data_IF_415017200124
#
_entry.id   IF_415017200124
#
_cell.length_a   1.000
_cell.length_b   1.000
_cell.length_c   1.000
_cell.angle_alpha   90.00
_cell.angle_beta   90.00
_cell.angle_gamma   90.00
#
_symmetry.space_group_name_H-M   'P 1'
#
loop_
_entity.id
_entity.type
_entity.pdbx_description
1 polymer ?
#
# COMPACT_ATOMS: atom_id res chain seq x y z
N UNK A 1 25.19 22.30 -31.38
CA UNK A 1 26.19 21.89 -30.59
C UNK A 1 25.58 23.03 -29.55
N UNK A 2 24.48 22.86 -28.31
CA UNK A 2 24.37 23.40 -27.14
C UNK A 2 23.84 22.33 -26.46
N UNK A 3 24.04 21.60 -25.76
CA UNK A 3 23.61 20.64 -24.77
C UNK A 3 22.27 21.24 -23.94
N UNK A 4 21.47 20.29 -23.84
CA UNK A 4 20.17 20.51 -23.16
C UNK A 4 20.34 19.08 -22.32
N UNK A 5 20.84 19.52 -20.84
CA UNK A 5 20.71 18.29 -19.47
C UNK A 5 19.62 18.18 -18.91
N UNK A 6 18.94 16.76 -19.26
CA UNK A 6 17.63 16.77 -18.53
C UNK A 6 17.69 16.22 -16.57
N UNK A 7 18.20 17.11 -16.34
CA UNK A 7 17.98 17.20 -14.25
C UNK A 7 17.18 17.97 -14.35
N UNK A 8 16.69 18.11 -12.94
CA UNK A 8 15.37 19.51 -11.92
C UNK A 8 13.90 19.13 -12.91
N UNK A 9 13.53 18.59 -12.41
CA UNK A 9 12.18 18.47 -12.40
C UNK A 9 11.39 17.88 -11.13
N UNK A 10 11.82 18.09 -9.81
CA UNK A 10 11.29 18.14 -8.91
C UNK A 10 10.46 19.09 -8.56
N UNK A 11 9.40 19.12 -8.75
CA UNK A 11 8.10 20.41 -8.41
C UNK A 11 7.58 19.50 -7.16
N UNK A 12 8.18 20.61 -6.34
CA UNK A 12 7.63 20.96 -4.94
C UNK A 12 6.11 21.15 -4.17
N UNK A 13 5.37 20.08 -4.80
CA UNK A 13 4.06 20.29 -4.10
C UNK A 13 3.95 21.10 -3.20
N UNK A 14 3.94 22.14 -2.90
CA UNK A 14 3.98 22.88 -1.85
C UNK A 14 2.42 22.88 -0.25
N UNK A 15 2.64 21.96 0.36
CA UNK A 15 1.56 22.10 1.60
C UNK A 15 0.46 23.23 1.87
N UNK A 16 -0.56 23.60 0.70
CA UNK A 16 -1.38 24.88 1.72
C UNK A 16 -2.42 24.29 2.62
N UNK A 17 -1.93 24.49 3.38
CA UNK A 17 -2.61 24.35 5.00
C UNK A 17 -3.71 25.50 4.92
N UNK A 18 -4.91 25.15 4.77
CA UNK A 18 -6.27 26.02 5.01
C UNK A 18 -6.90 25.97 6.32
N UNK A 19 -7.62 26.99 6.83
CA UNK A 19 -8.15 26.27 7.67
C UNK A 19 -9.98 26.20 7.98
N UNK A 20 -10.02 25.15 8.66
CA UNK A 20 -11.58 24.94 8.72
C UNK A 20 -12.41 25.82 9.43
N UNK A 21 -13.67 26.05 9.29
CA UNK A 21 -14.76 26.47 10.10
C UNK A 21 -15.60 25.49 10.79
N UNK A 22 -15.71 25.32 11.56
CA UNK A 22 -16.82 24.45 12.14
C UNK A 22 -18.02 24.71 12.15
N UNK A 23 -18.90 23.99 11.81
CA UNK A 23 -20.59 24.12 12.29
C UNK A 23 -21.46 22.50 12.39
N UNK A 24 -21.66 22.46 13.46
CA UNK A 24 -22.24 21.15 14.67
C UNK A 24 -23.48 20.85 13.93
N UNK A 25 -24.05 19.85 14.32
CA UNK A 25 -24.97 18.93 14.88
C UNK A 25 -24.75 17.60 14.16
N UNK A 26 -25.73 16.34 14.76
CA UNK A 26 -26.02 16.00 16.07
C UNK A 26 -26.60 15.04 15.53
N UNK A 27 -26.94 13.58 16.54
CA UNK A 27 -27.66 12.66 16.47
C UNK A 27 -27.76 11.74 15.21
N UNK A 28 -27.86 9.89 15.92
CA UNK A 28 -28.07 9.26 17.07
C UNK A 28 -28.07 7.70 16.92
N UNK A 29 -28.24 7.09 17.80
CA UNK A 29 -27.77 5.46 17.73
C UNK A 29 -29.39 4.73 18.12
N UNK A 30 -29.36 3.35 17.55
CA UNK A 30 -29.85 2.19 18.24
C UNK A 30 -30.56 1.19 17.28
N UNK A 31 -29.38 -0.18 17.17
CA UNK A 31 -30.50 -1.02 17.53
C UNK A 31 -29.41 -2.21 17.69
N UNK A 32 -30.03 -3.06 18.69
CA UNK A 32 -29.48 -4.11 19.41
C UNK A 32 -28.88 -5.75 18.83
N UNK A 33 -28.03 -6.11 19.09
CA UNK A 33 -27.58 -7.49 19.05
C UNK A 33 -28.50 -8.55 19.29
N UNK A 34 -28.31 -10.03 18.37
CA UNK A 34 -29.04 -10.95 18.77
C UNK A 34 -28.02 -12.62 18.24
N UNK A 35 -27.44 -12.97 18.84
CA UNK A 35 -26.53 -13.95 18.92
C UNK A 35 -27.03 -15.11 19.74
N UNK A 36 -27.03 -16.50 19.97
CA UNK A 36 -26.19 -17.28 19.13
C UNK A 36 -27.06 -18.95 19.12
N UNK A 37 -26.74 -19.55 18.27
CA UNK A 37 -26.65 -20.66 18.27
C UNK A 37 -26.05 -21.97 17.41
N UNK A 38 -24.68 -22.43 16.97
CA UNK A 38 -24.22 -23.69 16.47
C UNK A 38 -24.97 -25.37 16.75
N UNK A 39 -25.41 -26.15 16.50
CA UNK A 39 -24.05 -27.16 16.30
C UNK A 39 -23.76 -28.49 15.05
N UNK A 40 -23.18 -28.88 14.50
CA UNK A 40 -22.23 -30.21 14.08
C UNK A 40 -23.37 -30.42 13.29
N UNK A 41 -22.52 -30.97 11.65
CA UNK A 41 -21.76 -32.30 11.43
C UNK A 41 -21.25 -32.32 9.88
N UNK A 42 -20.54 -32.64 9.83
CA UNK A 42 -19.99 -33.95 8.84
C UNK A 42 -20.64 -33.84 7.51
N UNK A 43 -19.73 -33.39 6.52
CA UNK A 43 -19.02 -34.30 5.07
C UNK A 43 -17.75 -34.12 4.93
N UNK A 44 -16.96 -34.90 5.34
CA UNK A 44 -15.79 -34.80 4.67
C UNK A 44 -16.18 -35.83 3.36
N UNK A 45 -15.50 -35.24 2.35
CA UNK A 45 -15.35 -35.98 0.89
C UNK A 45 -14.61 -34.79 0.43
N UNK A 46 -12.88 -35.25 -0.44
CA UNK A 46 -12.40 -34.93 -1.27
C UNK A 46 -11.95 -33.19 -1.72
N UNK A 47 -11.26 -32.91 -0.69
CA UNK A 47 -10.44 -31.78 -1.35
C UNK A 47 -8.81 -31.76 -0.83
N UNK A 48 -8.27 -32.69 -1.64
CA UNK A 48 -7.59 -33.32 -2.08
C UNK A 48 -6.20 -32.83 -2.80
N UNK A 49 -6.41 -31.04 -2.54
CA UNK A 49 -5.71 -30.37 -3.60
C UNK A 49 -4.75 -29.32 -2.60
N UNK A 50 -3.72 -29.81 -2.22
CA UNK A 50 -2.80 -28.99 -1.27
C UNK A 50 -3.40 -27.90 -2.09
N UNK A 51 -3.59 -26.53 -0.36
CA UNK A 51 -3.58 -25.70 -0.75
C UNK A 51 -2.15 -25.12 -1.34
N UNK A 52 -2.06 -24.11 -2.56
CA UNK A 52 -1.11 -24.05 -2.88
C UNK A 52 -0.84 -22.85 -2.08
N UNK A 53 0.27 -22.99 -1.00
CA UNK A 53 0.62 -21.52 -0.46
C UNK A 53 1.03 -20.49 -1.07
N UNK A 54 0.18 -19.77 -1.24
CA UNK A 54 0.42 -18.72 -2.26
C UNK A 54 0.98 -17.74 -1.91
N UNK A 55 2.03 -17.17 -2.19
CA UNK A 55 3.22 -16.03 -1.55
C UNK A 55 2.51 -14.55 -1.74
N UNK A 56 2.09 -14.26 -0.55
CA UNK A 56 1.28 -12.64 -0.69
C UNK A 56 1.94 -11.66 -2.09
N UNK A 57 3.11 -12.46 -1.82
CA UNK A 57 4.22 -11.19 -2.94
C UNK A 57 4.23 -11.34 -4.01
N UNK A 58 4.09 -13.12 -4.70
CA UNK A 58 3.37 -13.11 -5.98
C UNK A 58 2.32 -11.81 -6.84
N UNK A 59 1.77 -11.27 -6.07
CA UNK A 59 0.56 -10.06 -6.94
C UNK A 59 1.44 -9.01 -7.70
N UNK A 60 2.67 -8.63 -7.13
CA UNK A 60 3.90 -7.30 -7.31
C UNK A 60 4.78 -7.66 -8.33
N UNK A 61 5.04 -9.75 -8.93
CA UNK A 61 5.91 -9.92 -9.66
C UNK A 61 4.74 -10.37 -10.85
N UNK A 62 3.76 -10.47 -10.90
CA UNK A 62 2.88 -10.91 -12.17
C UNK A 62 3.00 -9.84 -13.53
N UNK A 63 2.96 -8.49 -13.09
CA UNK A 63 3.16 -7.48 -13.74
C UNK A 63 4.83 -7.80 -14.70
N UNK A 64 5.84 -8.55 -14.53
CA UNK A 64 7.30 -8.72 -14.06
C UNK A 64 7.90 -9.70 -15.74
N UNK A 65 8.59 -9.27 -15.76
CA UNK A 65 9.57 -10.57 -16.83
C UNK A 65 11.02 -10.62 -15.85
N UNK A 66 10.28 -11.34 -14.91
CA UNK A 66 11.80 -11.64 -13.87
C UNK A 66 11.74 -13.23 -13.14
N UNK A 67 12.91 -13.49 -12.72
CA UNK A 67 12.78 -14.67 -12.69
C UNK A 67 11.79 -15.28 -11.39
N UNK A 68 10.95 -16.15 -11.28
CA UNK A 68 10.05 -17.11 -10.33
C UNK A 68 10.30 -18.18 -9.86
N UNK A 69 11.71 -18.72 -10.00
CA UNK A 69 12.32 -20.07 -9.70
C UNK A 69 13.06 -20.07 -8.35
N UNK A 70 13.53 -21.22 -7.69
CA UNK A 70 14.14 -21.21 -7.06
C UNK A 70 15.99 -20.62 -7.18
N UNK A 71 16.22 -21.49 -8.21
CA UNK A 71 17.51 -20.91 -9.04
C UNK A 71 17.89 -19.52 -9.27
N UNK A 72 18.79 -19.02 -9.29
CA UNK A 72 19.55 -17.96 -10.09
C UNK A 72 19.55 -17.87 -11.13
N UNK A 73 19.16 -16.91 -11.97
CA UNK A 73 18.96 -16.61 -13.48
C UNK A 73 19.75 -15.33 -13.71
N UNK A 74 20.31 -15.30 -14.87
CA UNK A 74 21.48 -13.69 -15.31
C UNK A 74 19.90 -12.94 -16.28
N UNK A 75 19.56 -11.70 -15.01
CA UNK A 75 18.75 -10.87 -15.58
C UNK A 75 19.66 -9.31 -16.21
N UNK A 76 19.47 -8.64 -17.47
CA UNK A 76 20.23 -7.70 -18.12
C UNK A 76 19.38 -6.50 -18.47
N UNK A 77 19.97 -5.62 -17.67
CA UNK A 77 19.26 -4.05 -17.58
C UNK A 77 20.43 -3.33 -17.94
N UNK A 78 20.05 -2.76 -19.39
CA UNK A 78 21.65 -1.93 -19.97
C UNK A 78 23.06 -2.80 -19.91
N UNK A 79 24.17 -1.96 -19.54
CA UNK A 79 25.47 -2.56 -19.13
C UNK A 79 25.33 -3.43 -18.32
N UNK A 80 24.01 -2.92 -17.24
CA UNK A 80 24.44 -4.36 -15.92
C UNK A 80 23.53 -6.20 -16.18
N UNK A 81 24.17 -6.26 -15.46
CA UNK A 81 24.35 -7.81 -15.14
C UNK A 81 23.84 -8.10 -13.98
N UNK A 82 22.21 -8.75 -13.34
CA UNK A 82 22.70 -9.50 -11.93
C UNK A 82 22.01 -10.74 -11.81
N UNK A 83 22.39 -11.36 -10.98
CA UNK A 83 21.86 -13.05 -10.84
C UNK A 83 20.65 -13.05 -9.61
N UNK A 84 19.29 -12.98 -10.19
CA UNK A 84 18.22 -13.08 -9.57
C UNK A 84 18.03 -14.54 -9.28
N UNK A 85 16.63 -14.87 -8.43
CA UNK A 85 15.88 -16.09 -8.36
C UNK A 85 14.40 -15.28 -8.04
N UNK A 86 13.71 -16.14 -7.67
CA UNK A 86 12.46 -15.68 -7.56
C UNK A 86 12.21 -14.99 -5.87
N UNK A 87 12.78 -15.27 -4.85
CA UNK A 87 12.69 -14.47 -3.57
C UNK A 87 13.42 -13.31 -3.89
N UNK A 88 14.47 -12.89 -4.53
CA UNK A 88 14.86 -11.81 -4.87
C UNK A 88 13.78 -10.72 -5.71
N UNK A 89 12.89 -11.75 -6.58
CA UNK A 89 12.23 -10.65 -8.02
C UNK A 89 10.69 -10.56 -6.57
N UNK A 90 10.35 -11.58 -5.87
CA UNK A 90 9.54 -10.58 -5.04
C UNK A 90 9.84 -9.84 -4.38
N UNK A 91 11.21 -10.03 -3.04
CA UNK A 91 11.66 -8.52 -2.63
C UNK A 91 11.28 -7.45 -3.22
N UNK A 92 12.34 -7.44 -4.27
CA UNK A 92 12.64 -6.23 -5.23
C UNK A 92 10.72 -5.37 -5.13
N UNK A 93 9.95 -6.59 -6.33
CA UNK A 93 9.07 -5.43 -5.96
C UNK A 93 7.69 -5.29 -5.02
N UNK A 94 8.48 -6.14 -4.33
CA UNK A 94 7.67 -6.12 -2.82
C UNK A 94 7.86 -4.26 -2.11
N UNK A 95 9.30 -4.23 -1.64
CA UNK A 95 10.00 -3.22 -1.79
C UNK A 95 9.51 -2.13 -2.03
N UNK A 96 9.45 -1.91 -3.54
CA UNK A 96 9.13 -1.19 -4.81
C UNK A 96 7.45 -0.50 -4.46
N UNK A 97 6.67 -2.28 -3.74
CA UNK A 97 5.17 -1.42 -4.21
C UNK A 97 5.18 -0.81 -2.69
N UNK A 98 5.90 -0.95 -1.64
CA UNK A 98 5.35 0.10 -0.34
C UNK A 98 6.59 0.88 0.19
N UNK A 99 7.40 1.01 -0.68
CA UNK A 99 8.27 2.31 -0.81
C UNK A 99 9.93 1.82 0.33
N UNK A 100 9.20 1.47 1.26
CA UNK A 100 9.78 0.99 2.73
C UNK A 100 9.37 -0.06 3.18
N UNK A 101 10.19 -1.31 3.67
CA UNK A 101 9.96 -2.43 4.23
C UNK A 101 10.50 -3.06 5.63
N UNK A 102 10.36 -2.86 6.35
CA UNK A 102 11.01 -3.83 8.19
C UNK A 102 11.89 -5.15 7.49
N UNK A 103 13.34 -4.74 7.57
CA UNK A 103 13.51 -6.25 7.73
C UNK A 103 13.38 -7.23 8.50
N UNK A 104 12.51 -6.88 9.60
CA UNK A 104 12.18 -8.08 10.09
C UNK A 104 10.63 -8.77 9.31
N UNK A 105 9.84 -8.15 8.54
CA UNK A 105 8.65 -8.91 7.96
C UNK A 105 8.74 -9.65 6.51
N UNK A 106 10.62 -9.55 6.42
CA UNK A 106 11.03 -10.88 5.46
C UNK A 106 11.10 -11.74 6.10
N UNK A 107 11.85 -11.89 7.18
CA UNK A 107 11.32 -13.20 8.08
C UNK A 107 10.14 -14.03 8.61
N UNK A 108 9.15 -13.28 8.72
CA UNK A 108 8.04 -13.53 9.28
C UNK A 108 7.21 -14.42 8.44
N UNK A 109 7.14 -14.44 7.36
CA UNK A 109 6.38 -14.92 6.04
C UNK A 109 6.90 -16.94 5.68
N UNK A 110 8.52 -17.17 6.25
CA UNK A 110 8.69 -18.56 6.20
C UNK A 110 8.73 -19.29 7.78
N UNK A 111 7.53 -19.35 8.11
CA UNK A 111 7.03 -20.13 9.15
C UNK A 111 7.78 -22.13 8.91
N UNK A 112 8.39 -22.14 8.05
CA UNK A 112 9.22 -23.44 7.92
C UNK A 112 10.63 -23.51 8.08
N UNK A 113 11.01 -24.63 8.65
CA UNK A 113 12.16 -24.21 9.45
C UNK A 113 13.72 -25.08 8.59
N UNK A 114 13.33 -24.63 7.30
CA UNK A 114 13.72 -25.62 6.20
C UNK A 114 15.01 -24.69 5.32
N UNK A 115 14.66 -23.49 5.65
CA UNK A 115 16.05 -23.25 4.60
C UNK A 115 16.70 -21.94 5.75
N UNK A 116 18.02 -22.19 6.80
CA UNK A 116 18.55 -21.35 7.08
C UNK A 116 18.99 -20.21 6.36
N UNK A 117 18.72 -20.08 5.30
CA UNK A 117 18.88 -18.62 4.16
C UNK A 117 18.25 -17.38 4.99
N UNK A 118 18.49 -16.65 5.57
CA UNK A 118 18.34 -15.04 5.68
C UNK A 118 17.51 -14.86 4.15
N UNK A 119 16.13 -13.92 4.36
CA UNK A 119 15.93 -13.33 3.02
C UNK A 119 17.60 -12.61 2.38
N UNK A 120 17.94 -12.81 1.24
CA UNK A 120 19.23 -12.60 1.02
C UNK A 120 19.00 -11.30 -0.01
N UNK A 121 18.28 -10.25 1.12
CA UNK A 121 18.16 -8.49 0.93
C UNK A 121 19.68 -7.90 1.08
N UNK A 122 20.68 -8.92 1.52
CA UNK A 122 22.25 -8.48 1.34
C UNK A 122 23.02 -8.64 -0.14
N UNK A 123 22.31 -9.61 -0.71
CA UNK A 123 22.75 -9.64 -2.24
C UNK A 123 21.97 -8.60 -2.97
N UNK A 124 20.87 -8.91 -3.18
CA UNK A 124 20.22 -7.31 -3.50
C UNK A 124 20.84 -5.89 -3.45
N UNK A 125 21.28 -5.86 -2.17
CA UNK A 125 22.50 -4.73 -1.65
C UNK A 125 23.44 -4.35 -2.41
N UNK A 126 23.94 -5.51 -1.81
CA UNK A 126 25.27 -6.23 -2.99
C UNK A 126 25.18 -5.19 -4.50
N UNK A 127 24.42 -6.35 -5.13
CA UNK A 127 23.95 -6.04 -6.28
C UNK A 127 23.79 -4.28 -6.62
N UNK A 128 23.33 -3.51 -5.71
CA UNK A 128 23.35 -2.05 -5.55
C UNK A 128 21.55 -1.88 -5.65
N UNK A 129 20.51 -2.67 -5.96
CA UNK A 129 18.99 -3.04 -6.07
C UNK A 129 18.48 -2.52 -5.14
N UNK A 130 18.77 -2.71 -3.51
CA UNK A 130 18.23 -1.98 -2.62
C UNK A 130 19.09 -1.18 -1.32
N UNK A 131 18.60 -0.88 -0.48
CA UNK A 131 19.95 -0.35 0.59
C UNK A 131 19.26 -0.07 1.76
N UNK A 132 19.72 -0.01 2.74
CA UNK A 132 19.12 -0.54 4.20
C UNK A 132 19.35 1.10 5.08
N UNK A 133 17.90 1.74 5.71
CA UNK A 133 17.81 2.47 5.96
C UNK A 133 17.61 2.44 7.62
N UNK A 134 17.98 3.10 8.96
CA UNK A 134 17.74 3.35 10.16
C UNK A 134 16.41 3.72 10.63
N UNK A 135 15.59 3.05 11.10
CA UNK A 135 14.43 3.25 11.67
C UNK A 135 14.30 4.28 13.02
N UNK A 136 14.71 3.70 13.82
CA UNK A 136 14.56 3.91 15.31
C UNK A 136 16.04 4.14 16.23
N UNK A 137 17.28 3.28 15.01
CA UNK A 137 18.27 3.03 15.38
C UNK A 137 18.72 1.77 16.01
N UNK A 138 17.36 0.98 16.16
CA UNK A 138 17.70 -0.61 16.53
C UNK A 138 17.31 -1.26 15.66
N UNK A 139 15.95 -0.76 14.68
CA UNK A 139 15.64 -1.18 13.37
C UNK A 139 15.81 -0.81 12.27
N UNK A 140 15.87 -1.65 11.61
CA UNK A 140 16.30 -1.41 9.86
C UNK A 140 15.31 -1.51 9.16
N UNK A 141 15.04 -0.82 8.64
CA UNK A 141 14.02 -1.23 6.66
C UNK A 141 14.97 -1.03 5.18
N UNK A 142 14.08 -1.46 4.64
CA UNK A 142 14.81 -1.62 2.89
C UNK A 142 13.81 -0.58 2.28
N UNK A 143 14.93 -0.17 1.14
CA UNK A 143 14.55 0.70 0.20
C UNK A 143 14.87 0.31 -0.90
N UNK A 144 13.95 0.51 -2.03
CA UNK A 144 14.58 -0.04 -3.54
C UNK A 144 15.84 1.44 -3.80
N UNK A 145 16.51 1.15 -4.49
CA UNK A 145 17.50 2.47 -5.31
C UNK A 145 17.30 2.63 -6.70
N UNK A 146 17.31 3.68 -6.94
CA UNK A 146 16.97 4.05 -8.59
C UNK A 146 17.21 3.22 -9.22
N UNK A 147 18.30 2.59 -9.35
CA UNK A 147 18.83 1.30 -10.38
C UNK A 147 17.64 0.00 -9.72
N UNK A 148 17.34 -0.65 -8.69
CA UNK A 148 16.48 -1.48 -8.06
C UNK A 148 14.82 -1.15 -9.02
N UNK A 149 14.30 0.37 -8.73
CA UNK A 149 13.11 0.42 -9.45
C UNK A 149 13.35 0.89 -11.08
N UNK A 150 14.22 1.32 -11.78
CA UNK A 150 14.29 0.92 -13.08
C UNK A 150 14.93 -0.20 -13.61
N UNK A 151 15.23 -0.94 -13.04
CA UNK A 151 15.17 -2.65 -13.05
C UNK A 151 13.58 -3.01 -13.33
N UNK A 152 12.79 -3.09 -12.54
CA UNK A 152 11.44 -3.24 -12.35
C UNK A 152 10.60 -2.38 -13.26
N UNK A 153 10.80 -1.27 -13.91
CA UNK A 153 10.34 -0.51 -14.63
C UNK A 153 11.13 -1.31 -16.28
N UNK A 154 12.16 -1.41 -15.88
CA UNK A 154 12.38 -2.09 -17.19
C UNK A 154 12.29 -3.71 -17.82
N UNK A 155 11.58 -4.24 -16.82
CA UNK A 155 11.00 -5.36 -16.93
C UNK A 155 9.62 -5.53 -17.03
N UNK A 156 8.91 -4.69 -16.72
CA UNK A 156 7.61 -4.72 -17.14
C UNK A 156 7.30 -5.58 -18.50
N UNK A 157 6.05 -6.11 -17.94
CA UNK A 157 5.86 -6.91 -19.81
C UNK A 157 4.64 -6.27 -19.76
N UNK A 158 4.60 -5.97 -21.86
CA UNK A 158 3.89 -5.47 -22.55
C UNK A 158 2.48 -6.02 -22.44
N UNK A 159 2.01 -5.68 -21.42
CA UNK A 159 0.58 -5.96 -21.09
C UNK A 159 -0.07 -4.18 -21.18
N UNK A 160 -1.44 -4.48 -22.01
CA UNK A 160 -1.98 -3.04 -22.21
C UNK A 160 -3.18 -2.59 -21.02
N UNK A 161 -2.80 -3.37 -19.83
CA UNK A 161 -3.64 -3.07 -18.79
C UNK A 161 -3.38 -2.06 -17.79
N UNK A 162 -4.36 -0.98 -17.93
CA UNK A 162 -4.66 -0.29 -17.29
C UNK A 162 -4.14 0.16 -15.48
N UNK A 163 -3.71 -1.19 -14.74
CA UNK A 163 -4.10 -1.61 -13.69
C UNK A 163 -2.81 -2.06 -13.14
N UNK A 164 -1.37 -1.39 -13.56
CA UNK A 164 -0.34 -2.50 -12.92
C UNK A 164 0.23 -1.87 -11.57
N UNK A 165 0.97 -2.34 -11.45
CA UNK A 165 1.48 -2.13 -9.79
C UNK A 165 2.31 -0.74 -10.03
N UNK A 166 2.28 0.36 -9.47
CA UNK A 166 3.18 1.26 -9.46
C UNK A 166 4.50 1.11 -8.20
N UNK A 167 5.79 1.37 -8.69
CA UNK A 167 7.19 1.05 -7.98
C UNK A 167 6.83 2.36 -7.36
N UNK A 168 8.22 2.29 -6.20
CA UNK A 168 8.82 3.88 -5.67
C UNK A 168 10.39 3.17 -5.01
N UNK A 169 11.29 4.78 -5.61
CA UNK A 169 12.08 4.57 -5.25
C UNK A 169 12.57 5.28 -4.01
N UNK A 170 13.53 5.08 -3.25
CA UNK A 170 14.00 5.98 -2.08
C UNK A 170 13.10 6.36 -1.26
N UNK A 171 13.60 7.38 -0.23
CA UNK A 171 12.97 7.61 1.35
C UNK A 171 12.47 9.23 0.67
N UNK A 172 11.52 9.68 0.63
CA UNK A 172 10.86 11.17 -0.12
C UNK A 172 10.87 11.77 1.42
N UNK A 173 10.32 11.50 2.24
CA UNK A 173 10.42 11.67 3.36
C UNK A 173 10.53 11.46 4.96
N UNK A 174 11.82 11.77 5.50
CA UNK A 174 12.76 10.66 6.81
C UNK A 174 11.54 10.68 8.21
N UNK A 175 10.85 11.63 8.07
CA UNK A 175 9.36 11.88 9.16
C UNK A 175 8.14 11.08 9.01
N UNK A 176 8.50 10.31 8.15
CA UNK A 176 7.39 9.47 7.72
C UNK A 176 7.85 8.33 7.44
N UNK A 177 9.12 7.51 7.41
CA UNK A 177 9.71 6.79 7.26
C UNK A 177 8.72 5.49 8.56
N UNK A 178 9.23 5.75 9.54
CA UNK A 178 8.39 4.90 10.55
C UNK A 178 7.05 4.61 10.45
N UNK A 179 5.96 5.38 9.78
CA UNK A 179 4.67 5.18 9.24
C UNK A 179 5.16 4.07 8.05
N UNK A 180 5.78 4.70 7.42
CA UNK A 180 5.86 3.60 5.74
C UNK A 180 5.98 2.23 6.44
N UNK A 181 6.67 2.27 7.32
CA UNK A 181 7.32 0.70 7.76
C UNK A 181 6.24 0.02 8.26
N UNK A 182 5.29 0.42 8.35
CA UNK A 182 3.82 -0.18 9.23
C UNK A 182 2.84 -0.65 8.18
N UNK A 183 3.41 -0.45 6.20
CA UNK A 183 2.09 -0.37 5.78
C UNK A 183 2.23 -1.76 5.49
N UNK A 184 3.49 -2.62 4.80
CA UNK A 184 3.61 -3.75 4.29
C UNK A 184 2.94 -4.77 5.82
N UNK A 185 2.95 -4.71 7.12
CA UNK A 185 2.39 -5.67 8.02
C UNK A 185 1.18 -5.37 8.17
N UNK A 186 0.83 -4.14 7.66
CA UNK A 186 -0.82 -4.00 8.02
C UNK A 186 -1.49 -4.80 6.71
N UNK A 187 -0.55 -4.93 5.45
CA UNK A 187 -1.05 -5.66 4.20
C UNK A 187 -1.12 -6.88 4.11
N UNK A 188 -0.39 -7.72 4.93
CA UNK A 188 -0.02 -8.88 4.83
C UNK A 188 -1.24 -9.86 6.01
N UNK A 189 -1.53 -8.64 6.86
CA UNK A 189 -2.79 -9.31 7.83
C UNK A 189 -4.03 -8.82 6.98
N UNK A 190 -4.60 -8.20 6.15
CA UNK A 190 -5.36 -8.30 5.36
C UNK A 190 -4.99 -8.79 4.46
N UNK A 191 -4.37 -9.48 3.46
CA UNK A 191 -4.19 -10.18 2.18
C UNK A 191 -4.37 -11.83 3.06
N UNK A 192 -4.07 -12.24 4.15
CA UNK A 192 -4.20 -13.03 4.52
C UNK A 192 -5.56 -13.56 4.56
N UNK A 193 -6.37 -12.14 5.31
CA UNK A 193 -8.11 -12.41 5.41
C UNK A 193 -8.16 -12.00 4.07
N UNK A 194 -8.04 -11.85 3.32
CA UNK A 194 -8.65 -11.91 1.69
C UNK A 194 -8.56 -13.37 1.08
N UNK A 195 -7.07 -13.60 1.28
CA UNK A 195 -7.24 -14.99 0.54
C UNK A 195 -7.88 -16.06 1.40
N UNK A 196 -7.95 -16.21 2.96
CA UNK A 196 -9.13 -16.86 3.17
C UNK A 196 -10.55 -16.58 2.70
N UNK A 197 -10.73 -15.66 2.31
CA UNK A 197 -12.07 -15.53 1.57
C UNK A 197 -12.27 -16.27 -0.13
N UNK A 198 -10.85 -16.30 -0.57
CA UNK A 198 -10.38 -16.79 -1.98
C UNK A 198 -10.61 -15.95 -2.85
N UNK A 199 -10.38 -14.41 -1.68
CA UNK A 199 -9.71 -13.36 -3.14
C UNK A 199 -8.16 -13.42 -3.63
N UNK A 200 -8.08 -13.17 -5.04
CA UNK A 200 -7.14 -12.80 -6.18
C UNK A 200 -6.69 -10.90 -5.46
N UNK A 201 -5.86 -10.75 -4.90
CA UNK A 201 -4.68 -9.94 -5.10
C UNK A 201 -4.25 -8.93 -5.88
N UNK A 202 -4.65 -8.46 -7.02
CA UNK A 202 -4.33 -7.55 -8.24
C UNK A 202 -3.05 -6.51 -7.87
N UNK A 203 -3.20 -5.65 -6.83
CA UNK A 203 -1.98 -4.73 -6.53
C UNK A 203 -2.49 -3.62 -5.06
N UNK A 204 -1.36 -3.05 -5.10
CA UNK A 204 -1.17 -1.66 -4.08
C UNK A 204 -1.49 -0.73 -4.09
N UNK A 205 -2.04 0.24 -3.88
CA UNK A 205 -2.61 1.63 -4.27
C UNK A 205 -2.05 2.40 -3.42
N UNK A 206 -1.24 3.24 -3.17
CA UNK A 206 -0.78 3.73 -1.84
C UNK A 206 -1.21 5.70 -1.57
N UNK A 207 -1.53 6.38 -1.07
CA UNK A 207 -2.15 7.30 -0.47
C UNK A 207 -1.48 8.40 -1.35
N UNK A 208 -0.56 8.47 -1.47
CA UNK A 208 0.52 9.21 -2.60
C UNK A 208 -0.05 8.90 -4.15
N UNK A 209 -0.70 8.34 -4.58
CA UNK A 209 -0.87 7.51 -5.80
C UNK A 209 -2.41 8.05 -6.01
N UNK A 210 -3.22 7.90 -5.27
CA UNK A 210 -4.76 8.34 -5.56
C UNK A 210 -4.38 10.16 -5.07
N UNK A 211 -3.72 10.71 -4.26
CA UNK A 211 -3.58 11.94 -4.22
C UNK A 211 -2.85 12.48 -5.31
N UNK A 212 -2.50 11.56 -6.33
CA UNK A 212 -1.63 12.36 -7.48
C UNK A 212 -2.46 12.73 -8.16
N UNK A 213 -3.33 11.54 -8.75
CA UNK A 213 -4.82 11.20 -9.74
C UNK A 213 -5.43 12.28 -8.99
N UNK A 214 -6.01 12.92 -8.07
CA UNK A 214 -7.00 13.66 -7.31
C UNK A 214 -6.54 14.81 -8.19
N UNK A 215 -5.19 15.39 -7.66
CA UNK A 215 -4.63 16.75 -8.29
C UNK A 215 -4.41 17.19 -9.66
N UNK A 216 -3.97 15.91 -10.54
CA UNK A 216 -3.84 15.87 -11.77
C UNK A 216 -5.73 16.24 -12.44
N UNK A 217 -6.52 15.54 -11.80
CA UNK A 217 -7.84 15.78 -12.27
C UNK A 217 -8.34 17.16 -11.71
N UNK A 218 -7.83 17.87 -10.48
CA UNK A 218 -7.76 18.86 -9.92
C UNK A 218 -7.45 19.96 -11.46
N UNK A 219 -6.14 19.49 -11.67
CA UNK A 219 -5.94 20.56 -12.88
C UNK A 219 -5.82 20.52 -14.30
N UNK A 220 -6.93 19.53 -14.63
CA UNK A 220 -7.15 19.30 -15.72
C UNK A 220 -7.51 20.28 -16.62
N UNK A 221 -8.83 21.06 -15.72
CA UNK A 221 -9.33 22.15 -16.54
C UNK A 221 -8.12 23.76 -16.39
N UNK A 222 -7.15 23.53 -16.00
CA UNK A 222 -6.13 24.26 -16.02
C UNK A 222 -4.87 24.60 -17.11
N UNK A 223 -5.02 22.90 -17.63
CA UNK A 223 -3.96 22.66 -18.68
C UNK A 223 -4.47 23.25 -20.50
N UNK A 224 -2.78 23.86 -20.44
CA UNK A 224 -3.33 25.14 -21.94
C UNK A 224 -4.24 26.18 -21.69
N UNK A 225 -4.57 26.98 -20.52
CA UNK A 225 -4.87 28.34 -20.38
C UNK A 225 -3.86 29.38 -19.71
N UNK A 226 -3.25 30.24 -20.48
CA UNK A 226 -2.11 31.27 -20.14
C UNK A 226 -2.84 32.32 -18.98
N UNK A 227 -3.85 32.33 -19.04
CA UNK A 227 -4.39 33.27 -17.87
C UNK A 227 -4.91 32.59 -16.47
N UNK A 228 -4.46 31.42 -16.86
CA UNK A 228 -5.02 30.57 -15.19
C UNK A 228 -3.78 31.29 -14.31
N UNK A 229 -4.68 31.33 -12.73
CA UNK A 229 -3.87 31.17 -11.77
C UNK A 229 -2.95 30.38 -10.83
N UNK A 230 -3.20 29.35 -11.77
CA UNK A 230 -2.96 28.15 -10.74
C UNK A 230 -3.97 27.30 -9.94
N UNK A 231 -4.98 27.72 -9.58
CA UNK A 231 -5.64 26.99 -8.70
C UNK A 231 -6.91 26.63 -9.36
N UNK A 232 -6.71 25.27 -8.72
CA UNK A 232 -8.47 24.37 -9.04
C UNK A 232 -9.36 25.31 -8.63
N UNK A 233 -10.09 25.41 -10.32
CA UNK A 233 -11.54 25.82 -10.48
C UNK A 233 -12.66 25.11 -10.10
N UNK A 234 -12.42 23.39 -9.71
CA UNK A 234 -13.35 22.53 -9.24
C UNK A 234 -14.28 23.18 -8.58
N UNK A 235 -15.59 22.74 -8.56
CA UNK A 235 -16.77 23.13 -7.79
C UNK A 235 -16.73 22.45 -6.63
N UNK A 236 -17.03 22.20 -5.23
CA UNK A 236 -17.60 21.04 -4.29
C UNK A 236 -18.58 19.85 -4.88
N UNK A 237 -19.47 20.13 -5.77
CA UNK A 237 -20.00 19.43 -6.85
C UNK A 237 -19.33 18.29 -7.35
N UNK A 238 -18.16 18.86 -7.96
CA UNK A 238 -17.40 17.93 -8.73
C UNK A 238 -16.55 16.91 -8.06
N UNK A 239 -15.65 18.20 -7.19
CA UNK A 239 -15.00 16.82 -6.45
C UNK A 239 -15.67 15.95 -5.33
N UNK A 240 -16.86 16.15 -4.86
CA UNK A 240 -17.71 14.75 -4.36
C UNK A 240 -18.23 13.90 -5.34
N UNK A 241 -18.45 14.30 -6.59
CA UNK A 241 -18.83 13.64 -7.90
C UNK A 241 -17.45 12.85 -7.96
N UNK A 242 -16.35 13.09 -8.32
CA UNK A 242 -14.82 12.82 -8.47
C UNK A 242 -14.72 11.66 -7.25
N UNK A 243 -15.22 12.20 -5.61
CA UNK A 243 -14.71 11.37 -5.09
C UNK A 243 -15.56 9.69 -4.75
N UNK A 244 -16.91 10.21 -5.68
CA UNK A 244 -18.08 9.12 -5.35
C UNK A 244 -17.58 7.92 -6.17
N UNK A 245 -17.37 8.56 -7.85
CA UNK A 245 -16.25 7.71 -8.48
C UNK A 245 -15.63 6.85 -8.44
N UNK A 246 -14.58 7.23 -7.47
CA UNK A 246 -13.34 7.06 -6.67
C UNK A 246 -13.76 5.92 -5.57
N UNK A 247 -14.65 5.89 -5.20
CA UNK A 247 -15.52 4.93 -3.93
C UNK A 247 -14.84 5.63 -2.90
N UNK A 248 -14.48 6.98 -2.51
CA UNK A 248 -13.92 7.67 -1.99
C UNK A 248 -14.98 8.43 -0.73
N UNK A 249 -14.60 8.61 0.67
CA UNK A 249 -15.40 9.62 1.68
C UNK A 249 -14.97 11.23 1.07
N UNK A 250 -16.05 11.32 0.98
CA UNK A 250 -16.53 12.57 1.13
C UNK A 250 -17.21 13.62 2.03
N UNK A 251 -16.51 14.20 3.05
CA UNK A 251 -17.09 14.98 4.05
C UNK A 251 -15.92 16.05 4.70
N UNK A 252 -17.24 16.78 5.63
CA UNK A 252 -16.43 17.93 5.91
C UNK A 252 -15.58 19.25 4.31
N UNK A 253 -16.19 19.05 3.27
CA UNK A 253 -16.05 19.77 2.30
C UNK A 253 -14.74 19.30 1.48
N UNK A 254 -13.97 17.53 2.13
CA UNK A 254 -12.96 17.19 1.71
C UNK A 254 -12.85 15.90 1.15
N UNK A 255 -12.08 15.46 0.60
CA UNK A 255 -11.99 13.94 0.34
C UNK A 255 -10.99 13.40 0.83
N UNK A 256 -11.24 12.26 1.78
CA UNK A 256 -10.58 11.24 2.60
C UNK A 256 -9.62 10.06 1.81
N UNK A 257 -8.41 10.04 2.17
CA UNK A 257 -7.69 8.64 1.51
C UNK A 257 -6.93 8.06 2.43
N UNK A 258 -7.52 6.80 1.82
CA UNK A 258 -6.90 5.76 3.04
C UNK A 258 -4.89 5.98 3.10
N UNK A 259 -4.31 5.58 3.85
CA UNK A 259 -2.98 5.38 3.66
C UNK A 259 -2.72 4.35 2.50
N UNK A 260 -3.24 3.21 2.23
CA UNK A 260 -3.00 2.45 1.02
C UNK A 260 -4.74 1.70 0.32
N UNK A 261 -4.55 1.32 -0.62
CA UNK A 261 -6.11 0.39 -1.08
C UNK A 261 -5.32 -0.76 -1.58
N UNK A 262 -5.83 -2.18 -1.04
CA UNK A 262 -5.47 -2.88 -2.04
C UNK A 262 -6.72 -3.12 -3.08
N UNK A 263 -6.08 -3.85 -4.13
CA UNK A 263 -7.35 -4.12 -5.58
C UNK A 263 -6.89 -5.22 -5.63
N UNK A 264 -8.35 -6.32 -5.63
CA UNK A 264 -8.52 -7.48 -5.87
C UNK A 264 -9.57 -8.21 -6.53
N UNK A 265 -9.40 -9.11 -7.11
CA UNK A 265 -10.73 -9.85 -7.67
C UNK A 265 -11.24 -10.85 -6.85
N UNK A 266 -12.31 -11.11 -6.28
CA UNK A 266 -13.50 -11.63 -5.29
C UNK A 266 -14.70 -12.56 -6.03
N UNK A 267 -14.82 -13.73 -6.64
CA UNK A 267 -15.74 -14.33 -7.40
C UNK A 267 -15.64 -13.81 -8.83
N UNK A 268 -14.90 -13.44 -9.46
CA UNK A 268 -14.64 -12.79 -10.72
C UNK A 268 -14.87 -11.24 -10.92
N UNK A 269 -15.26 -10.40 -9.82
CA UNK A 269 -15.83 -9.21 -9.60
C UNK A 269 -13.84 -8.54 -9.04
N UNK A 270 -13.88 -7.18 -9.65
CA UNK A 270 -12.98 -6.35 -9.09
C UNK A 270 -13.75 -6.05 -7.82
N UNK A 271 -12.81 -5.44 -6.52
CA UNK A 271 -13.06 -4.88 -5.43
C UNK A 271 -11.95 -4.21 -4.93
N UNK A 272 -11.77 -3.53 -4.23
CA UNK A 272 -10.99 -3.09 -2.91
C UNK A 272 -11.17 -2.76 -1.43
N UNK A 273 -10.37 -2.73 -1.17
CA UNK A 273 -10.57 -2.83 0.33
C UNK A 273 -9.48 -1.31 0.74
N UNK A 274 -10.07 -0.40 1.50
CA UNK A 274 -9.02 0.81 1.81
C UNK A 274 -8.52 0.29 3.37
N UNK A 275 -7.44 0.63 3.80
CA UNK A 275 -6.67 0.15 4.66
C UNK A 275 -5.91 1.49 5.57
N UNK A 276 -6.11 1.68 6.39
CA UNK A 276 -5.69 3.28 7.33
C UNK A 276 -4.87 2.53 8.89
N UNK A 277 -3.34 3.19 8.87
CA UNK A 277 -2.83 2.44 9.73
C UNK A 277 -2.80 3.88 11.04
N UNK A 278 -3.14 3.09 11.89
CA UNK A 278 -3.63 3.86 13.19
C UNK A 278 -2.20 3.87 14.21
N UNK A 279 -1.67 4.17 14.55
CA UNK A 279 -0.80 4.72 15.22
C UNK A 279 -0.95 5.32 16.68
N UNK A 280 0.01 5.14 17.96
CA UNK A 280 -0.36 5.79 19.06
C UNK A 280 -0.39 6.90 19.75
N UNK A 281 -0.19 8.08 17.78
CA UNK A 281 -0.20 9.41 18.04
C UNK A 281 -1.42 9.93 17.34
N UNK A 282 -2.34 9.11 16.65
CA UNK A 282 -3.62 9.39 16.17
C UNK A 282 -4.40 9.65 17.71
N UNK A 283 -4.29 11.59 17.78
CA UNK A 283 -5.30 11.82 18.99
C UNK A 283 -6.17 13.07 18.27
N UNK A 284 -7.33 13.17 19.27
CA UNK A 284 -8.51 14.08 18.12
C UNK A 284 -9.05 14.19 17.14
N UNK A 285 -9.45 14.93 16.50
CA UNK A 285 -10.58 15.29 14.68
C UNK A 285 -9.83 14.11 14.02
N UNK A 286 -8.75 13.56 14.26
CA UNK A 286 -8.02 12.40 12.90
C UNK A 286 -8.56 11.24 13.08
N UNK A 287 -8.94 11.09 14.20
CA UNK A 287 -9.18 9.68 15.07
C UNK A 287 -11.03 9.63 14.51
N UNK A 288 -11.79 10.71 14.52
CA UNK A 288 -12.67 10.56 14.48
C UNK A 288 -13.34 10.94 12.93
N UNK A 289 -12.71 11.67 12.10
CA UNK A 289 -12.02 11.45 10.71
C UNK A 289 -11.81 10.04 9.70
N UNK A 290 -11.06 9.26 10.58
CA UNK A 290 -10.58 8.07 10.01
C UNK A 290 -12.14 6.84 10.60
N UNK A 291 -12.71 6.83 11.63
CA UNK A 291 -13.76 6.43 12.20
C UNK A 291 -14.94 6.26 11.28
N UNK A 292 -15.14 8.22 10.47
CA UNK A 292 -15.99 8.28 9.53
C UNK A 292 -16.10 7.86 8.03
N UNK A 293 -14.64 8.23 7.91
CA UNK A 293 -14.45 7.31 6.60
C UNK A 293 -14.48 6.05 6.19
N UNK A 294 -14.64 5.03 7.29
CA UNK A 294 -14.91 3.54 6.96
C UNK A 294 -13.34 2.83 7.00
N UNK A 295 -12.71 3.03 6.74
CA UNK A 295 -11.39 2.29 6.24
C UNK A 295 -11.16 1.68 7.37
N UNK A 296 -10.95 0.50 6.81
CA UNK A 296 -10.30 -0.68 7.48
C UNK A 296 -8.91 -0.40 8.59
N UNK A 297 -8.78 -0.26 9.66
CA UNK A 297 -7.74 0.03 10.53
C UNK A 297 -7.12 -1.22 11.06
N UNK A 298 -6.14 -0.56 11.11
CA UNK A 298 -4.36 -1.48 11.54
C UNK A 298 -3.52 -0.61 12.53
N UNK A 299 -3.50 -1.20 13.66
CA UNK A 299 -2.56 -0.40 14.29
C UNK A 299 -1.19 -1.19 15.36
N UNK A 300 -0.86 -0.60 15.92
CA UNK A 300 0.35 -1.20 16.84
C UNK A 300 -0.08 -2.12 17.96
N UNK A 301 -1.24 -2.29 17.97
CA UNK A 301 -1.37 -3.59 19.30
C UNK A 301 -0.63 -4.57 19.44
N UNK A 302 -0.57 -4.36 20.73
CA UNK A 302 0.97 -5.23 21.35
C UNK A 302 0.60 -6.67 21.57
N UNK A 303 1.08 -7.77 21.39
CA UNK A 303 1.25 -9.04 21.40
C UNK A 303 0.12 -9.98 21.90
N UNK A 304 -0.97 -10.20 20.94
CA UNK A 304 -2.18 -10.83 21.89
C UNK A 304 -3.26 -10.76 21.14
N UNK A 305 -3.37 -12.35 20.51
CA UNK A 305 -4.71 -12.63 19.83
C UNK A 305 -5.28 -11.65 18.50
N UNK A 306 -5.16 -12.72 17.57
CA UNK A 306 -6.05 -12.02 16.47
C UNK A 306 -7.67 -11.62 16.75
N UNK A 307 -7.87 -10.35 16.67
CA UNK A 307 -9.02 -9.44 16.23
C UNK A 307 -8.58 -8.37 15.93
N UNK A 308 -9.24 -7.77 15.01
CA UNK A 308 -9.29 -6.54 14.14
C UNK A 308 -9.00 -5.64 14.87
N UNK A 309 -8.73 -4.24 14.99
CA UNK A 309 -8.80 -3.06 15.99
C UNK A 309 -10.48 -2.72 15.82
N UNK A 310 -10.98 -2.98 17.18
CA UNK A 310 -12.73 -2.49 17.18
C UNK A 310 -12.20 -0.63 17.56
N UNK A 311 -13.07 0.02 16.73
CA UNK A 311 -13.44 1.45 16.57
C UNK A 311 -14.06 1.60 17.39
N UNK A 312 -14.22 1.14 18.73
CA UNK A 312 -14.77 1.20 20.31
C UNK A 312 -13.92 1.76 20.98
N UNK A 313 -12.64 0.87 21.06
CA UNK A 313 -11.45 1.31 21.67
C UNK A 313 -10.96 2.68 21.53
N UNK A 314 -11.37 3.38 20.54
CA UNK A 314 -11.00 4.39 20.01
C UNK A 314 -11.84 5.40 21.06
N UNK A 315 -13.22 5.13 21.67
CA UNK A 315 -14.21 5.84 22.42
C UNK A 315 -13.30 5.65 24.12
N UNK A 316 -12.52 4.77 24.30
CA UNK A 316 -12.67 4.23 25.83
C UNK A 316 -11.27 5.13 26.00
N UNK A 317 -10.29 5.13 25.23
CA UNK A 317 -8.80 6.08 25.15
C UNK A 317 -9.23 7.65 25.61
N UNK A 318 -10.38 7.91 24.67
CA UNK A 318 -10.52 9.44 25.05
C UNK A 318 -11.44 9.99 26.00
N UNK A 319 -11.59 9.37 27.45
CA UNK A 319 -12.23 9.47 28.38
C UNK A 319 -11.41 10.43 29.53
#
# INVERSE_FOLDING_TARGET
MLDFDPRDRDEDVRDIEMPWVALRRDSGLDREEVDPRDPDDARDRDRDARERDVDPRDAFIDGLELPRGLEREIVVDGDHRYELNGDDSRSLATVGAFRVVPERDFRELRDEPSDLREPDLRHLRDEGLVRFVSLDGRDRAVTLTERGHHLLEAHRRDRSDEREQTFYAGVSRPRELSHDAQLYGAFLREEERLREQGADVRRVVLEQELKREYQEWLQEHNRGRADSDGRPDRDPREIEEWARDHDLPYFDESVHFPDFRIEYALDGRDRHQDVEIVTDHYRGAHAAGVARAGFKCYGRGGRGGGRGFDPRVAEELFR
#
